data_IF_502824659550
#
_entry.id   IF_502824659550
#
_cell.length_a   1.000
_cell.length_b   1.000
_cell.length_c   1.000
_cell.angle_alpha   90.00
_cell.angle_beta   90.00
_cell.angle_gamma   90.00
#
_symmetry.space_group_name_H-M   'P 1'
#
loop_
_entity.id
_entity.type
_entity.pdbx_description
1 polymer ?
#
# COMPACT_ATOMS: atom_id res chain seq x y z
N UNK A 1 -0.10 -1.57 13.48
CA UNK A 1 -1.39 -1.71 14.04
C UNK A 1 -1.84 -0.43 14.84
N UNK A 2 -3.39 -0.06 14.39
CA UNK A 2 -3.32 1.26 15.11
C UNK A 2 -4.68 0.91 15.68
N UNK A 3 -4.31 0.50 16.90
CA UNK A 3 -5.56 0.28 18.31
C UNK A 3 -6.21 -1.80 18.08
N UNK A 4 -6.67 -1.66 18.67
CA UNK A 4 -7.56 -3.50 18.96
C UNK A 4 -8.55 -4.03 18.21
N UNK A 5 -8.51 -2.76 16.85
CA UNK A 5 -9.87 -3.75 15.96
C UNK A 5 -9.56 -4.00 14.46
N UNK A 6 -9.46 -5.62 14.66
CA UNK A 6 -8.71 -6.28 13.34
C UNK A 6 -10.11 -5.75 12.36
N UNK A 7 -9.05 -5.38 11.34
CA UNK A 7 -10.45 -5.35 10.10
C UNK A 7 -9.50 -6.38 9.37
N UNK A 8 -10.49 -7.28 9.02
CA UNK A 8 -10.42 -8.58 7.73
C UNK A 8 -11.48 -8.47 7.04
N UNK A 9 -10.85 -8.26 5.71
CA UNK A 9 -11.43 -7.89 4.64
C UNK A 9 -11.37 -8.99 3.71
N UNK A 10 -12.17 -8.87 2.76
CA UNK A 10 -12.70 -10.17 1.78
C UNK A 10 -11.44 -10.17 0.79
N UNK A 11 -10.49 -9.88 0.61
CA UNK A 11 -8.97 -9.77 0.28
C UNK A 11 -8.09 -9.89 0.79
N UNK A 12 -7.14 -10.90 1.18
CA UNK A 12 -5.77 -10.40 2.13
C UNK A 12 -4.91 -9.58 1.63
N UNK A 13 -5.11 -8.11 0.94
CA UNK A 13 -4.52 -7.20 0.31
C UNK A 13 -3.09 -7.70 0.83
N UNK A 14 -2.29 -7.97 2.10
CA UNK A 14 -1.12 -7.84 2.45
C UNK A 14 -0.01 -9.28 1.41
N UNK A 15 -0.58 -10.13 1.63
CA UNK A 15 -0.46 -11.19 0.47
C UNK A 15 0.18 -10.97 -0.90
N UNK A 16 -0.70 -10.04 -1.75
CA UNK A 16 -0.33 -9.10 -2.85
C UNK A 16 1.34 -8.50 -2.35
N UNK A 17 0.60 -7.60 -2.01
CA UNK A 17 2.17 -6.26 -1.50
C UNK A 17 3.30 -7.45 -1.31
N UNK A 18 3.35 -8.36 -0.19
CA UNK A 18 4.48 -9.04 -0.23
C UNK A 18 5.36 -9.66 -1.55
N UNK A 19 4.21 -10.23 -2.12
CA UNK A 19 4.84 -10.86 -3.19
C UNK A 19 5.59 -9.80 -4.55
N UNK A 20 5.59 -8.46 -4.47
CA UNK A 20 5.29 -7.42 -5.56
C UNK A 20 6.67 -6.40 -4.52
N UNK A 21 6.56 -6.01 -3.44
CA UNK A 21 7.19 -4.99 -2.99
C UNK A 21 9.02 -5.08 -3.46
N UNK A 22 9.50 -6.18 -3.06
CA UNK A 22 10.43 -6.54 -3.49
C UNK A 22 11.02 -6.54 -4.99
N UNK A 23 10.47 -6.16 -6.26
CA UNK A 23 10.56 -6.83 -7.19
C UNK A 23 9.99 -5.38 -8.30
N UNK A 24 9.42 -4.32 -7.52
CA UNK A 24 9.48 -2.75 -7.90
C UNK A 24 10.59 -2.21 -7.79
N UNK A 25 10.01 -0.90 -8.30
CA UNK A 25 11.34 0.28 -7.90
C UNK A 25 11.31 0.77 -6.80
N UNK A 26 11.79 1.26 -5.81
CA UNK A 26 12.27 1.45 -4.50
C UNK A 26 11.35 2.74 -4.51
N UNK A 27 10.19 3.24 -3.69
CA UNK A 27 8.88 3.98 -3.27
C UNK A 27 9.81 5.51 -2.69
N UNK A 28 10.69 5.25 -1.97
CA UNK A 28 11.60 6.30 -1.51
C UNK A 28 11.53 7.64 -2.32
N UNK A 29 11.08 8.68 -2.17
CA UNK A 29 11.03 9.81 -2.29
C UNK A 29 9.92 9.91 -4.07
N UNK A 30 9.32 9.33 -4.18
CA UNK A 30 8.36 8.72 -5.09
C UNK A 30 7.15 9.67 -5.24
N UNK A 31 6.89 10.05 -6.12
CA UNK A 31 5.38 10.43 -6.36
C UNK A 31 4.39 9.18 -7.24
N UNK A 32 3.63 8.56 -6.71
CA UNK A 32 2.58 7.22 -7.40
C UNK A 32 1.20 7.72 -7.66
N UNK A 33 0.47 7.00 -8.71
CA UNK A 33 -1.05 7.45 -9.00
C UNK A 33 -1.26 5.75 -8.55
N UNK A 34 -1.83 5.62 -8.15
CA UNK A 34 -3.21 4.12 -7.84
C UNK A 34 -4.71 4.39 -8.45
N UNK A 35 -4.15 3.65 -9.33
CA UNK A 35 -5.23 3.90 -10.67
C UNK A 35 -6.29 2.57 -9.69
N UNK A 36 -7.43 3.17 -9.35
CA UNK A 36 -8.50 1.97 -8.90
C UNK A 36 -8.27 1.71 -7.71
N UNK A 37 -7.70 2.46 -6.94
CA UNK A 37 -7.23 2.23 -5.06
C UNK A 37 -8.11 1.78 -4.60
N UNK A 38 -9.39 1.09 -4.62
CA UNK A 38 -10.10 0.54 -3.98
C UNK A 38 -10.62 1.53 -2.48
N UNK A 39 -10.49 0.78 -1.60
CA UNK A 39 -10.24 0.99 -0.23
C UNK A 39 -8.93 1.68 0.18
N UNK A 40 -7.91 2.00 -0.79
CA UNK A 40 -6.62 2.87 -0.34
C UNK A 40 -5.31 2.28 0.43
N UNK A 41 -5.71 0.59 0.71
CA UNK A 41 -4.67 -0.31 1.54
C UNK A 41 -3.62 0.09 0.72
N UNK A 42 -2.76 -0.54 -0.97
CA UNK A 42 -2.20 -0.45 -1.42
C UNK A 42 -1.60 0.87 -1.09
N UNK A 43 -1.98 2.26 -1.35
CA UNK A 43 -1.81 3.75 -1.12
C UNK A 43 -1.22 3.61 -0.17
N UNK A 44 -1.62 3.80 1.29
CA UNK A 44 -1.37 2.93 2.34
C UNK A 44 0.03 2.72 2.59
N UNK A 45 0.19 1.67 2.26
CA UNK A 45 1.55 0.83 1.98
C UNK A 45 2.83 1.67 1.20
N UNK A 46 2.10 2.09 0.17
CA UNK A 46 3.63 2.47 -0.62
C UNK A 46 3.56 4.37 0.07
N UNK A 47 2.63 4.56 0.93
CA UNK A 47 2.86 5.74 1.72
C UNK A 47 4.17 5.20 2.90
N UNK A 48 3.78 4.04 3.46
CA UNK A 48 4.49 3.86 4.53
C UNK A 48 6.32 2.96 3.60
N UNK A 49 6.40 2.23 2.73
CA UNK A 49 7.69 2.19 1.95
C UNK A 49 8.48 3.56 1.36
N UNK A 50 7.69 4.96 1.84
CA UNK A 50 8.38 6.07 1.92
C UNK A 50 8.54 7.03 0.61
N UNK A 51 7.08 6.47 -0.34
CA UNK A 51 6.60 7.47 -1.06
C UNK A 51 6.49 9.19 -0.97
N UNK A 52 6.75 9.69 -1.24
CA UNK A 52 6.55 10.96 -0.90
C UNK A 52 5.22 11.38 -1.36
N UNK A 53 4.25 10.91 -2.32
CA UNK A 53 2.59 11.67 -2.52
C UNK A 53 2.08 10.46 -3.24
N UNK A 54 1.34 9.87 -2.54
CA UNK A 54 0.37 8.91 -2.98
C UNK A 54 -0.92 9.42 -3.18
N UNK A 55 -1.67 9.08 -4.74
CA UNK A 55 -2.71 9.92 -5.05
C UNK A 55 -3.44 8.24 -5.53
N UNK A 56 -4.19 7.85 -4.42
CA UNK A 56 -5.41 6.86 -5.18
C UNK A 56 -6.97 7.29 -5.94
#
# INVERSE_FOLDING_TARGET
MFNDVILDSEWQGDMKWQRLINYIQPLEGRRVLDVGAGNGYFSLRMAMEGAEFVLG
#
